data_IF_272191510571
#
_entry.id   IF_272191510571
#
_cell.length_a   1.000
_cell.length_b   1.000
_cell.length_c   1.000
_cell.angle_alpha   90.00
_cell.angle_beta   90.00
_cell.angle_gamma   90.00
#
_symmetry.space_group_name_H-M   'P 1'
#
loop_
_entity.id
_entity.type
_entity.pdbx_description
1 polymer ?
#
# COMPACT_ATOMS: atom_id res chain seq x y z
N UNK A 1 -8.70 0.17 -12.61
CA UNK A 1 -9.04 -0.38 -11.03
C UNK A 1 -10.43 0.53 -10.93
N UNK A 2 -10.34 1.96 -11.19
CA UNK A 2 -11.09 2.83 -10.57
C UNK A 2 -12.40 2.35 -11.83
N UNK A 3 -12.12 3.16 -12.86
CA UNK A 3 -12.81 2.81 -14.27
C UNK A 3 -13.81 1.18 -14.52
N UNK A 4 -13.11 0.52 -13.89
CA UNK A 4 -13.80 -0.72 -13.70
C UNK A 4 -14.46 -0.86 -12.58
N UNK A 5 -14.50 -0.59 -11.70
CA UNK A 5 -15.72 -0.37 -10.24
C UNK A 5 -16.67 0.79 -10.65
N UNK A 6 -16.14 1.87 -11.12
CA UNK A 6 -17.41 2.45 -11.50
C UNK A 6 -18.38 1.86 -12.76
N UNK A 7 -17.58 1.35 -13.90
CA UNK A 7 -18.70 0.68 -14.48
C UNK A 7 -19.57 -0.54 -14.03
N UNK A 8 -19.11 -1.30 -12.67
CA UNK A 8 -19.74 -2.08 -11.45
C UNK A 8 -20.84 -1.28 -11.39
N UNK A 9 -20.91 -0.38 -10.78
CA UNK A 9 -21.75 0.74 -10.04
C UNK A 9 -22.73 0.84 -11.04
N UNK A 10 -22.19 0.95 -12.11
CA UNK A 10 -23.54 1.78 -13.82
C UNK A 10 -24.14 0.84 -13.74
N UNK A 11 -23.24 -0.97 -13.82
CA UNK A 11 -24.39 -1.91 -14.18
C UNK A 11 -25.00 -2.55 -13.17
N UNK A 12 -24.58 -1.98 -11.66
CA UNK A 12 -25.47 -2.21 -10.68
C UNK A 12 -26.96 -1.05 -10.47
N UNK A 13 -26.63 -0.09 -11.26
CA UNK A 13 -27.75 0.58 -11.43
C UNK A 13 -27.81 1.68 -10.61
N UNK A 14 -26.75 2.25 -10.48
CA UNK A 14 -26.40 3.31 -9.43
C UNK A 14 -25.51 4.64 -10.05
N UNK A 15 -26.55 5.85 -9.57
CA UNK A 15 -26.06 6.82 -10.91
C UNK A 15 -25.02 7.69 -9.51
N UNK A 16 -25.30 7.68 -8.00
CA UNK A 16 -24.61 8.23 -7.33
C UNK A 16 -24.19 7.19 -6.15
N UNK A 17 -23.37 7.23 -6.28
CA UNK A 17 -22.56 6.53 -4.78
C UNK A 17 -21.31 7.14 -4.12
N UNK A 18 -20.89 6.48 -2.86
CA UNK A 18 -19.93 6.82 -1.95
C UNK A 18 -18.83 6.05 -2.08
N UNK A 19 -17.40 5.91 -2.34
CA UNK A 19 -16.40 5.13 -2.25
C UNK A 19 -15.42 5.31 -1.13
N UNK A 20 -15.46 3.97 -0.31
CA UNK A 20 -14.29 4.00 0.82
C UNK A 20 -13.41 3.10 0.49
N UNK A 21 -12.22 3.64 0.76
CA UNK A 21 -10.40 2.89 0.05
C UNK A 21 -10.12 3.06 1.58
N UNK A 22 -9.40 1.57 1.45
CA UNK A 22 -7.86 1.80 2.32
C UNK A 22 -7.05 1.40 1.84
N UNK A 23 -5.61 0.95 1.77
CA UNK A 23 -4.51 0.28 1.46
C UNK A 23 -4.23 0.61 -0.03
N UNK A 24 -3.97 0.49 -0.99
CA UNK A 24 -3.71 0.43 -2.21
C UNK A 24 -5.33 1.05 -3.13
N UNK A 25 -6.22 0.35 -2.24
CA UNK A 25 -7.51 1.08 -2.95
C UNK A 25 -7.52 2.76 -2.02
N UNK A 26 -7.07 3.35 -1.73
CA UNK A 26 -6.54 5.19 -0.89
C UNK A 26 -6.47 5.58 -2.65
N UNK A 27 -5.58 4.65 -3.08
CA UNK A 27 -5.19 5.50 -4.91
C UNK A 27 -6.44 4.98 -6.37
N UNK A 28 -6.83 3.58 -5.26
CA UNK A 28 -7.64 3.66 -6.37
C UNK A 28 -9.43 4.77 -6.22
N UNK A 29 -9.54 4.71 -5.23
CA UNK A 29 -10.84 5.55 -4.82
C UNK A 29 -10.51 7.06 -4.83
N UNK A 30 -9.32 7.42 -4.82
CA UNK A 30 -9.12 8.76 -5.03
C UNK A 30 -8.91 9.45 -7.00
N UNK A 31 -8.63 8.13 -7.60
CA UNK A 31 -8.69 8.41 -8.79
C UNK A 31 -10.09 7.96 -9.57
N UNK A 32 -11.59 7.35 -8.80
CA UNK A 32 -12.21 6.90 -8.89
C UNK A 32 -13.12 8.53 -8.72
N UNK A 33 -12.67 9.37 -7.60
CA UNK A 33 -13.43 10.43 -6.80
C UNK A 33 -13.23 11.69 -8.17
N UNK A 34 -11.38 11.55 -8.81
CA UNK A 34 -11.31 12.48 -9.48
C UNK A 34 -11.90 12.37 -10.85
N UNK A 35 -12.07 11.34 -11.09
CA UNK A 35 -12.36 10.90 -12.99
C UNK A 35 -13.86 10.63 -13.04
N UNK A 36 -15.11 10.83 -11.86
CA UNK A 36 -16.34 10.09 -11.80
C UNK A 36 -16.69 11.41 -11.00
N UNK A 37 -16.58 13.00 -11.17
CA UNK A 37 -16.97 13.68 -10.30
C UNK A 37 -18.82 13.67 -10.05
N UNK A 38 -19.22 13.83 -10.99
CA UNK A 38 -20.98 13.39 -11.00
C UNK A 38 -21.68 12.38 -10.62
N UNK A 39 -20.71 11.42 -10.60
CA UNK A 39 -21.11 10.22 -9.87
C UNK A 39 -20.34 9.85 -8.32
N UNK A 40 -19.88 9.93 -8.04
CA UNK A 40 -18.98 10.24 -6.34
C UNK A 40 -19.58 10.91 -5.80
N UNK A 41 -20.05 10.91 -4.68
CA UNK A 41 -20.53 11.94 -4.24
C UNK A 41 -20.08 12.06 -2.70
N UNK A 42 -18.72 11.47 -2.72
CA UNK A 42 -17.83 11.35 -1.74
C UNK A 42 -16.58 10.33 -1.32
N UNK A 43 -15.60 10.42 -0.81
CA UNK A 43 -14.57 9.49 -0.96
C UNK A 43 -13.84 10.01 0.72
N UNK A 44 -14.28 8.48 1.42
CA UNK A 44 -13.62 8.50 2.48
C UNK A 44 -12.47 7.21 2.47
N UNK A 45 -11.31 7.88 3.19
CA UNK A 45 -10.06 6.78 3.41
C UNK A 45 -9.97 7.04 4.79
N UNK A 46 -9.18 5.98 5.12
CA UNK A 46 -8.60 6.10 6.73
C UNK A 46 -6.81 5.80 6.51
N UNK A 47 -6.67 5.26 5.05
CA UNK A 47 -5.30 5.43 4.86
C UNK A 47 -4.57 6.39 3.89
N UNK A 48 -3.45 7.30 4.34
CA UNK A 48 -2.79 8.13 3.53
C UNK A 48 -1.15 8.33 3.73
N UNK A 49 -0.24 7.83 2.97
CA UNK A 49 0.77 7.92 2.57
C UNK A 49 1.39 9.02 2.23
N UNK A 50 1.61 10.44 3.16
CA UNK A 50 2.19 11.46 2.94
C UNK A 50 3.75 11.49 3.12
N UNK A 51 4.67 11.52 2.16
CA UNK A 51 6.16 11.70 2.80
C UNK A 51 6.75 12.50 3.17
N UNK A 52 6.85 13.50 4.94
CA UNK A 52 7.73 14.64 5.20
C UNK A 52 8.51 14.76 4.13
N UNK A 53 8.58 16.65 3.69
CA UNK A 53 9.40 16.86 2.88
C UNK A 53 10.66 17.86 3.69
N UNK A 54 11.57 18.32 3.28
CA UNK A 54 13.05 18.76 3.53
C UNK A 54 12.19 19.67 5.17
N UNK A 55 11.43 20.78 4.30
CA UNK A 55 10.94 21.58 5.33
C UNK A 55 10.08 21.08 6.83
N UNK A 56 9.50 19.64 6.52
CA UNK A 56 8.96 19.38 7.69
C UNK A 56 10.41 17.99 8.96
N UNK A 57 11.19 17.91 7.65
CA UNK A 57 11.89 17.01 8.30
C UNK A 57 12.85 18.15 8.86
N UNK A 58 13.02 19.44 8.92
CA UNK A 58 13.85 20.23 9.63
C UNK A 58 13.52 20.59 11.09
N UNK A 59 12.31 21.17 10.88
CA UNK A 59 11.26 21.71 11.84
C UNK A 59 11.61 19.98 13.10
N UNK A 60 11.35 19.27 12.61
CA UNK A 60 11.59 18.24 13.19
C UNK A 60 12.63 18.13 14.35
N UNK A 61 13.98 18.47 13.00
CA UNK A 61 15.19 18.03 14.10
C UNK A 61 15.37 19.14 14.77
N UNK A 62 14.72 20.04 14.61
CA UNK A 62 14.78 21.66 15.72
C UNK A 62 13.83 21.49 16.74
N UNK A 63 12.99 20.16 16.98
CA UNK A 63 11.87 20.06 17.82
C UNK A 63 10.78 21.32 17.43
N UNK A 64 10.27 22.05 16.72
CA UNK A 64 9.88 22.74 16.11
C UNK A 64 7.77 22.11 15.65
N UNK A 65 8.00 20.86 15.63
CA UNK A 65 7.08 20.03 15.30
C UNK A 65 6.26 20.02 17.08
N UNK A 66 4.28 19.33 16.33
CA UNK A 66 3.49 19.34 17.55
C UNK A 66 3.85 18.35 17.90
N UNK A 67 3.53 17.11 19.05
CA UNK A 67 3.40 15.32 19.36
C UNK A 67 3.22 15.19 18.04
N UNK A 68 1.68 15.21 17.23
CA UNK A 68 1.24 14.83 16.61
C UNK A 68 1.81 14.52 14.74
N UNK A 69 2.78 15.96 14.70
CA UNK A 69 3.66 15.90 13.25
C UNK A 69 4.65 14.58 14.21
N UNK A 70 5.05 14.97 14.86
CA UNK A 70 6.46 14.60 15.41
C UNK A 70 6.42 12.65 15.48
N UNK A 71 5.33 12.49 15.59
CA UNK A 71 4.68 10.84 15.61
C UNK A 71 4.40 10.48 14.07
N UNK A 72 4.04 11.03 13.48
CA UNK A 72 3.11 10.71 12.07
C UNK A 72 5.11 10.87 11.27
N UNK A 73 5.73 11.96 11.53
CA UNK A 73 7.44 11.66 10.57
C UNK A 73 7.90 10.56 10.63
N UNK A 74 8.13 10.60 12.50
CA UNK A 74 9.12 9.22 13.14
C UNK A 74 8.26 7.67 12.24
N UNK A 75 6.92 7.96 12.45
CA UNK A 75 6.51 6.68 11.63
C UNK A 75 6.49 6.45 10.18
N UNK A 76 6.35 7.12 9.17
CA UNK A 76 6.69 7.05 8.20
C UNK A 76 8.05 6.75 7.77
N UNK A 77 9.22 7.61 8.39
CA UNK A 77 10.68 7.17 8.41
C UNK A 77 10.74 5.58 8.64
N UNK A 78 10.57 5.42 9.80
CA UNK A 78 10.14 4.13 10.45
C UNK A 78 10.26 2.90 9.23
N UNK A 79 8.84 2.94 8.83
CA UNK A 79 7.61 2.57 7.64
C UNK A 79 9.12 2.42 6.96
N UNK A 80 9.44 3.36 6.01
CA UNK A 80 10.06 3.68 4.77
C UNK A 80 11.53 2.89 5.12
N UNK A 81 12.20 3.20 6.38
CA UNK A 81 13.23 2.24 6.05
C UNK A 81 13.21 0.77 6.81
N UNK A 82 12.26 0.36 7.25
CA UNK A 82 12.48 -0.91 7.67
C UNK A 82 11.35 -1.75 7.17
N UNK A 83 10.18 -1.11 6.41
CA UNK A 83 9.07 -2.00 6.79
C UNK A 83 8.34 -2.09 5.28
N UNK A 84 9.59 -1.39 4.34
CA UNK A 84 8.78 -0.93 2.61
C UNK A 84 9.19 -2.09 1.61
N UNK A 85 10.22 -2.88 2.89
CA UNK A 85 10.60 -3.88 1.78
C UNK A 85 9.89 -4.75 0.65
N UNK A 86 8.25 -5.03 1.09
CA UNK A 86 7.58 -5.44 0.72
C UNK A 86 7.15 -4.95 -1.38
N UNK A 87 6.65 -3.50 -0.73
CA UNK A 87 6.39 -2.73 -1.96
C UNK A 87 8.21 -2.45 -2.82
N UNK A 88 8.27 -2.51 -2.40
CA UNK A 88 10.27 -2.81 -3.36
C UNK A 88 10.49 -3.87 -4.21
N UNK A 89 9.82 -4.91 -3.69
CA UNK A 89 9.92 -6.30 -3.99
C UNK A 89 8.43 -6.65 -5.04
N UNK A 90 7.31 -6.15 -4.36
CA UNK A 90 6.36 -6.59 -5.53
C UNK A 90 6.18 -5.36 -6.71
N UNK A 91 6.53 -4.08 -6.31
CA UNK A 91 6.94 -3.33 -7.63
C UNK A 91 7.86 -3.43 -8.54
N UNK A 92 9.28 -4.04 -8.58
CA UNK A 92 10.31 -4.51 -9.15
C UNK A 92 10.32 -5.79 -10.07
N UNK A 93 9.90 -6.79 -9.47
CA UNK A 93 9.46 -7.97 -9.74
C UNK A 93 8.38 -8.90 -9.45
N UNK A 94 7.38 -8.48 -9.56
CA UNK A 94 5.93 -8.98 -9.36
C UNK A 94 5.83 -10.41 -9.91
N UNK A 95 6.17 -10.85 -11.36
CA UNK A 95 5.73 -12.00 -12.04
C UNK A 95 6.91 -12.69 -11.40
N UNK A 96 8.23 -12.54 -10.96
CA UNK A 96 8.97 -13.78 -10.57
C UNK A 96 9.06 -13.89 -9.16
N UNK A 97 8.52 -13.23 -8.50
CA UNK A 97 8.08 -13.21 -7.06
C UNK A 97 6.67 -14.13 -6.44
N UNK A 98 5.65 -14.03 -7.46
CA UNK A 98 4.71 -14.02 -7.80
C UNK A 98 4.34 -15.89 -8.32
N UNK A 99 5.42 -16.20 -8.79
CA UNK A 99 5.63 -17.56 -9.53
C UNK A 99 6.50 -18.43 -7.93
N UNK A 100 7.65 -17.65 -6.94
CA UNK A 100 7.74 -18.32 -5.96
C UNK A 100 6.76 -18.35 -4.76
N UNK A 101 5.91 -17.38 -4.98
CA UNK A 101 5.05 -17.72 -3.85
C UNK A 101 3.69 -18.39 -4.31
N UNK A 102 3.42 -18.51 -5.43
CA UNK A 102 2.45 -19.97 -5.80
C UNK A 102 2.81 -20.95 -5.71
N UNK A 103 4.61 -21.34 -6.16
CA UNK A 103 5.17 -22.96 -5.56
C UNK A 103 4.87 -23.22 -4.32
N UNK A 104 4.85 -22.81 -3.40
CA UNK A 104 4.82 -22.91 -2.16
C UNK A 104 3.63 -22.35 -1.18
N UNK A 105 2.35 -22.99 -0.40
CA UNK A 105 1.24 -22.33 0.46
C UNK A 105 2.01 -22.35 1.53
N UNK A 106 2.67 -22.87 1.98
CA UNK A 106 3.49 -22.50 3.35
C UNK A 106 4.63 -21.58 3.12
N UNK A 107 4.97 -21.31 2.30
CA UNK A 107 5.91 -20.09 1.92
C UNK A 107 5.21 -18.77 2.11
N UNK A 108 4.34 -18.96 1.12
CA UNK A 108 3.18 -17.30 1.28
C UNK A 108 2.70 -17.00 2.23
N UNK A 109 2.01 -18.27 3.23
CA UNK A 109 2.01 -18.08 4.73
C UNK A 109 2.46 -17.40 5.81
N UNK A 110 4.16 -17.67 5.51
CA UNK A 110 4.95 -16.82 6.31
C UNK A 110 4.94 -15.70 5.76
N UNK A 111 5.08 -15.20 4.40
CA UNK A 111 5.11 -13.71 3.35
C UNK A 111 3.79 -12.64 4.47
N UNK A 112 2.76 -13.46 4.41
CA UNK A 112 1.42 -12.91 5.15
C UNK A 112 0.97 -12.77 6.50
N UNK A 113 1.99 -13.57 7.30
CA UNK A 113 2.12 -13.64 8.34
C UNK A 113 2.86 -12.38 8.47
N UNK A 114 4.47 -12.37 8.02
CA UNK A 114 4.74 -10.94 8.03
C UNK A 114 4.51 -9.70 8.18
N UNK A 115 3.59 -9.63 6.90
CA UNK A 115 2.96 -8.51 6.63
C UNK A 115 2.02 -8.10 8.19
N UNK A 116 1.02 -9.02 8.47
CA UNK A 116 -0.46 -8.67 8.91
C UNK A 116 0.47 -8.91 10.28
N UNK A 117 1.14 -9.20 11.07
CA UNK A 117 2.40 -9.04 12.23
C UNK A 117 2.55 -7.67 12.53
N UNK A 118 3.34 -7.65 11.14
CA UNK A 118 4.12 -5.98 11.29
C UNK A 118 2.78 -5.08 11.43
N UNK A 119 1.97 -4.98 10.62
CA UNK A 119 0.64 -3.92 10.14
C UNK A 119 -0.22 -3.58 11.07
N UNK A 120 0.05 -4.20 12.24
CA UNK A 120 -1.12 -4.34 13.54
C UNK A 120 -1.07 -3.78 14.45
N UNK A 121 -2.07 -3.45 14.65
CA UNK A 121 -2.82 -2.57 16.09
C UNK A 121 -2.39 -3.14 17.32
N UNK A 122 -2.59 -4.57 17.61
CA UNK A 122 -2.34 -5.44 18.64
C UNK A 122 -3.73 -6.33 18.79
N UNK A 123 -4.22 -6.68 16.93
CA UNK A 123 -5.53 -7.25 16.79
C UNK A 123 -5.01 -9.18 16.60
N UNK A 124 -5.60 -9.82 17.42
CA UNK A 124 -4.92 -11.27 17.77
C UNK A 124 -5.91 -11.97 16.61
N UNK A 125 -4.42 -12.19 15.71
CA UNK A 125 -5.56 -12.81 14.07
C UNK A 125 -5.04 -14.56 14.63
N UNK A 126 -5.94 -15.11 14.74
CA UNK A 126 -6.32 -16.81 15.08
C UNK A 126 -5.65 -17.23 13.71
N UNK A 127 -5.16 -18.61 13.77
CA UNK A 127 -4.29 -19.80 13.33
C UNK A 127 -5.72 -19.85 11.77
N UNK A 128 -6.82 -19.89 12.21
CA UNK A 128 -8.08 -20.08 11.21
C UNK A 128 -8.03 -18.84 9.88
N UNK A 129 -7.84 -17.72 10.81
CA UNK A 129 -8.25 -16.53 9.93
C UNK A 129 -6.91 -16.38 9.47
N UNK A 130 -5.63 -16.53 9.84
CA UNK A 130 -4.20 -16.33 8.62
C UNK A 130 -4.52 -17.38 7.36
N UNK A 131 -4.81 -18.87 7.76
CA UNK A 131 -4.79 -19.74 7.09
C UNK A 131 -6.11 -19.80 5.87
N UNK A 132 -7.09 -18.69 6.15
CA UNK A 132 -8.09 -18.46 5.47
C UNK A 132 -8.06 -17.34 4.55
N UNK A 133 -7.21 -16.12 4.76
CA UNK A 133 -6.82 -15.47 4.02
C UNK A 133 -5.34 -15.66 3.28
N UNK A 134 -4.77 -16.49 3.56
CA UNK A 134 -3.48 -17.22 2.81
C UNK A 134 -4.34 -17.66 1.54
N UNK A 135 -5.49 -18.60 2.05
CA UNK A 135 -5.50 -19.59 0.72
C UNK A 135 -6.60 -18.72 -0.18
N UNK A 136 -7.66 -17.72 0.73
CA UNK A 136 -7.85 -16.61 -0.63
C UNK A 136 -7.42 -16.17 -1.61
N UNK A 137 -6.01 -15.51 -0.96
CA UNK A 137 -5.02 -15.01 -1.95
C UNK A 137 -4.14 -15.74 -2.70
N UNK A 138 -4.12 -17.09 -2.57
CA UNK A 138 -2.87 -18.18 -3.02
C UNK A 138 -3.51 -18.88 -3.89
N UNK A 139 -5.13 -19.18 -3.33
CA UNK A 139 -5.92 -20.40 -4.27
C UNK A 139 -6.17 -19.38 -6.14
N UNK A 140 -6.80 -18.04 -6.12
CA UNK A 140 -6.36 -17.95 -7.52
C UNK A 140 -5.09 -17.74 -7.71
N UNK A 141 -4.01 -17.05 -7.52
CA UNK A 141 -2.90 -17.30 -8.18
C UNK A 141 -2.58 -15.89 -7.07
N UNK A 142 -0.84 -15.52 -6.59
CA UNK A 142 -0.69 -14.61 -6.05
C UNK A 142 -0.59 -13.49 -7.01
N UNK A 143 -0.22 -13.59 -7.95
CA UNK A 143 0.66 -12.85 -8.92
C UNK A 143 -0.60 -11.52 -9.40
N UNK A 144 -1.61 -11.66 -9.29
CA UNK A 144 -2.93 -10.98 -9.06
C UNK A 144 -2.70 -10.15 -8.00
N UNK A 145 -2.68 -10.61 -6.98
CA UNK A 145 -2.79 -9.58 -5.48
C UNK A 145 -1.12 -8.39 -5.77
N UNK A 146 -0.25 -9.03 -6.65
CA UNK A 146 1.15 -8.22 -6.26
C UNK A 146 1.27 -7.49 -7.42
N UNK A 147 0.72 -7.51 -8.49
CA UNK A 147 1.35 -6.83 -9.57
C UNK A 147 0.85 -5.15 -9.64
N UNK A 148 -0.41 -5.42 -8.98
CA UNK A 148 -0.71 -3.88 -8.53
C UNK A 148 0.42 -2.75 -8.36
N UNK A 149 1.26 -3.28 -7.30
CA UNK A 149 2.07 -2.78 -6.65
C UNK A 149 3.51 -2.00 -7.72
N UNK A 150 3.41 -2.66 -8.85
CA UNK A 150 4.18 -1.86 -10.29
C UNK A 150 3.47 -1.04 -10.85
N UNK A 151 2.26 -1.03 -10.56
CA UNK A 151 1.62 0.10 -11.45
C UNK A 151 1.58 1.45 -10.65
N UNK A 152 1.05 1.12 -9.34
CA UNK A 152 0.52 1.91 -8.56
C UNK A 152 1.77 2.59 -7.42
N UNK A 153 2.58 1.82 -7.11
CA UNK A 153 4.33 2.34 -6.50
C UNK A 153 4.92 2.45 -7.48
N UNK A 154 5.29 4.01 -7.88
CA UNK A 154 6.28 4.48 -8.84
C UNK A 154 7.51 3.23 -8.32
N UNK A 155 8.75 3.13 -8.91
CA UNK A 155 9.67 2.34 -8.57
C UNK A 155 10.83 3.45 -8.61
N UNK A 156 11.29 4.29 -7.24
CA UNK A 156 11.92 4.80 -6.97
C UNK A 156 13.31 4.50 -7.43
N UNK A 157 14.06 4.53 -8.78
CA UNK A 157 15.13 4.43 -8.69
C UNK A 157 16.39 5.32 -8.10
N UNK A 158 15.51 6.68 -7.55
CA UNK A 158 16.46 7.87 -7.45
C UNK A 158 16.95 8.00 -5.69
N UNK A 159 17.44 6.44 -5.37
CA UNK A 159 18.35 6.66 -4.25
C UNK A 159 19.94 5.51 -4.48
N UNK A 160 19.64 5.69 -5.48
CA UNK A 160 20.56 4.94 -6.64
C UNK A 160 22.03 5.67 -6.93
N UNK A 161 21.21 6.81 -7.28
CA UNK A 161 21.95 7.72 -7.88
C UNK A 161 23.09 8.85 -6.72
N UNK A 162 22.56 9.00 -5.85
CA UNK A 162 23.30 10.06 -5.26
C UNK A 162 23.86 9.40 -4.24
N UNK A 163 24.70 8.01 -4.33
CA UNK A 163 25.25 7.18 -3.57
C UNK A 163 26.34 6.90 -4.42
N UNK A 164 26.71 7.57 -5.59
CA UNK A 164 27.44 6.52 -6.47
C UNK A 164 28.73 7.49 -6.97
N UNK A 165 28.43 8.94 -6.76
CA UNK A 165 29.21 9.76 -7.10
C UNK A 165 29.54 10.32 -5.95
N UNK A 166 31.39 10.41 -5.53
CA UNK A 166 31.72 10.62 -4.31
C UNK A 166 31.07 11.89 -4.03
N UNK A 167 31.37 12.66 -2.98
CA UNK A 167 30.71 14.39 -2.28
C UNK A 167 31.65 14.51 -2.63
N UNK A 168 31.78 16.24 -3.33
CA UNK A 168 33.06 17.33 -3.04
C UNK A 168 32.48 17.66 -1.75
#
# INVERSE_FOLDING_TARGET
MGAALHQLMTLLGYDKYGVVGTDLGWIVGHFMAAQEPDNVIGYFSDFWLIQPNATDLERRAQNQTTEEETLYIDSIQDFITNHSNHLELHSQVPLAIGQVFSDTPVGFAGWVWHLVHWFNDGYEYTIDTLITNTLLLWIPGTFGNIRAYRELIPVRISHYVNHMLPAP
#
